data_IF_559410926608
#
_entry.id   IF_559410926608
#
_cell.length_a   1.000
_cell.length_b   1.000
_cell.length_c   1.000
_cell.angle_alpha   90.00
_cell.angle_beta   90.00
_cell.angle_gamma   90.00
#
_symmetry.space_group_name_H-M   'P 1'
#
loop_
_entity.id
_entity.type
_entity.pdbx_description
1 polymer ?
#
# COMPACT_ATOMS: atom_id res chain seq x y z
N UNK A 1 16.88 14.07 -17.86
CA UNK A 1 15.80 12.92 -18.63
C UNK A 1 16.16 11.63 -20.03
N UNK A 2 16.28 12.75 -20.99
CA UNK A 2 16.85 11.96 -22.31
C UNK A 2 18.45 11.45 -22.17
N UNK A 3 19.06 11.34 -21.02
CA UNK A 3 20.39 11.15 -21.05
C UNK A 3 20.06 9.69 -20.10
N UNK A 4 19.12 9.67 -18.95
CA UNK A 4 18.74 8.65 -17.82
C UNK A 4 18.40 7.53 -19.02
N UNK A 5 17.58 8.16 -20.34
CA UNK A 5 16.52 6.73 -20.78
C UNK A 5 17.59 6.19 -21.84
N UNK A 6 18.89 6.74 -21.88
CA UNK A 6 19.89 6.30 -22.96
C UNK A 6 20.70 5.42 -22.34
N UNK A 7 20.73 4.99 -20.68
CA UNK A 7 22.11 4.62 -20.00
C UNK A 7 20.98 3.25 -19.39
N UNK A 8 19.52 3.31 -19.94
CA UNK A 8 18.71 1.89 -19.31
C UNK A 8 18.51 1.11 -20.81
N UNK A 9 18.86 0.11 -19.77
CA UNK A 9 18.79 -1.43 -20.63
C UNK A 9 17.70 -2.04 -20.93
N UNK A 10 17.02 -2.61 -22.06
CA UNK A 10 15.92 -2.90 -21.97
C UNK A 10 15.01 -3.93 -21.30
N UNK A 11 15.91 -4.49 -20.36
CA UNK A 11 15.95 -5.33 -18.96
C UNK A 11 15.26 -4.74 -17.81
N UNK A 12 16.12 -3.60 -17.74
CA UNK A 12 15.52 -2.25 -16.83
C UNK A 12 14.42 -1.94 -17.21
N UNK A 13 13.90 -1.20 -18.38
CA UNK A 13 12.86 -0.66 -18.53
C UNK A 13 11.33 -1.47 -18.43
N UNK A 14 11.88 -2.98 -18.69
CA UNK A 14 10.53 -4.15 -18.82
C UNK A 14 10.52 -4.06 -17.14
N UNK A 15 11.97 -4.19 -16.39
CA UNK A 15 11.20 -3.64 -14.81
C UNK A 15 10.35 -3.01 -14.42
N UNK A 16 10.65 -1.30 -14.52
CA UNK A 16 10.61 -0.34 -14.02
C UNK A 16 8.60 -0.53 -14.61
N UNK A 17 8.33 -0.57 -16.06
CA UNK A 17 7.19 -0.90 -16.71
C UNK A 17 6.20 -1.80 -15.57
N UNK A 18 7.10 -2.74 -15.24
CA UNK A 18 6.45 -4.28 -14.26
C UNK A 18 5.98 -3.10 -13.23
N UNK A 19 7.06 -2.53 -12.41
CA UNK A 19 6.56 -2.57 -10.99
C UNK A 19 5.74 -1.04 -11.35
N UNK A 20 5.30 -0.22 -12.16
CA UNK A 20 4.24 0.71 -12.58
C UNK A 20 3.04 -0.15 -12.64
N UNK A 21 3.21 -1.23 -13.35
CA UNK A 21 2.22 -2.01 -13.39
C UNK A 21 1.45 -2.75 -11.87
N UNK A 22 2.95 -3.06 -11.03
CA UNK A 22 2.35 -3.40 -10.50
C UNK A 22 1.30 -2.51 -9.53
N UNK A 23 2.35 -1.23 -9.23
CA UNK A 23 1.24 -0.09 -8.12
C UNK A 23 0.29 0.34 -8.10
N UNK A 24 0.10 0.61 -9.54
CA UNK A 24 -1.10 0.91 -10.21
C UNK A 24 -2.38 -0.41 -9.78
N UNK A 25 -1.93 -1.11 -10.56
CA UNK A 25 -3.24 -2.96 -9.47
C UNK A 25 -2.96 -2.74 -7.87
N UNK A 26 -1.87 -2.40 -7.19
CA UNK A 26 -1.82 -2.08 -5.99
C UNK A 26 -2.58 -0.89 -5.23
N UNK A 27 -3.05 0.31 -5.66
CA UNK A 27 -3.79 1.03 -6.15
C UNK A 27 -5.05 0.69 -6.49
N UNK A 28 -5.58 -0.45 -7.15
CA UNK A 28 -6.92 -0.71 -7.57
C UNK A 28 -7.39 -1.73 -6.56
N UNK A 29 -6.84 -2.64 -5.76
CA UNK A 29 -6.17 -3.51 -4.79
C UNK A 29 -6.95 -2.97 -3.41
N UNK A 30 -5.68 -2.02 -2.97
CA UNK A 30 -5.49 -1.88 -1.07
C UNK A 30 -6.69 -0.15 -1.72
N UNK A 31 -7.25 0.82 -2.56
CA UNK A 31 -8.10 1.66 -2.15
C UNK A 31 -9.54 0.83 -1.60
N UNK A 32 -9.42 -0.70 -1.27
CA UNK A 32 -10.72 -1.12 -1.11
C UNK A 32 -10.52 -1.17 0.66
N UNK A 33 -9.33 -1.29 0.94
CA UNK A 33 -9.09 -0.96 2.53
C UNK A 33 -9.51 0.36 3.29
N UNK A 34 -8.97 1.30 2.34
CA UNK A 34 -9.87 2.54 2.96
C UNK A 34 -11.38 2.81 2.51
N UNK A 35 -11.79 3.11 0.94
CA UNK A 35 -13.05 3.84 0.93
C UNK A 35 -14.08 2.63 1.45
N UNK A 36 -13.92 1.51 1.27
CA UNK A 36 -15.25 0.58 2.11
C UNK A 36 -16.11 1.09 3.39
N UNK A 37 -14.98 1.55 4.42
CA UNK A 37 -15.55 2.40 5.18
C UNK A 37 -16.41 3.55 5.27
N UNK A 38 -15.53 4.50 4.30
CA UNK A 38 -16.47 5.67 4.48
C UNK A 38 -17.49 5.77 3.25
N UNK A 39 -17.45 4.69 2.59
CA UNK A 39 -18.71 4.34 1.46
C UNK A 39 -20.31 3.43 2.23
N UNK A 40 -19.51 2.28 3.57
CA UNK A 40 -20.20 1.90 4.13
C UNK A 40 -21.33 2.80 5.47
N UNK A 41 -20.06 3.82 5.66
CA UNK A 41 -20.54 4.26 6.99
C UNK A 41 -21.94 5.61 6.09
N UNK A 42 -22.41 5.55 4.82
CA UNK A 42 -22.58 6.52 4.39
C UNK A 42 -22.01 8.11 4.32
N UNK A 43 -20.95 8.20 4.75
CA UNK A 43 -20.04 9.46 4.73
C UNK A 43 -19.75 9.95 3.79
N UNK A 44 -19.42 8.80 2.24
CA UNK A 44 -18.94 9.66 1.06
C UNK A 44 -19.57 9.36 0.48
N UNK A 45 -20.00 9.60 -0.87
CA UNK A 45 -20.42 8.90 -2.15
C UNK A 45 -19.33 8.05 -2.42
N UNK A 46 -19.29 6.80 -3.49
CA UNK A 46 -18.37 6.35 -3.97
C UNK A 46 -17.29 6.89 -4.89
N UNK A 47 -17.52 7.44 -5.43
CA UNK A 47 -17.39 8.62 -6.69
C UNK A 47 -16.10 10.03 -5.48
N UNK A 48 -16.69 10.38 -4.79
CA UNK A 48 -15.77 11.00 -4.00
C UNK A 48 -15.09 10.65 -2.72
N UNK A 49 -15.18 9.30 -2.32
CA UNK A 49 -14.24 8.33 -1.83
C UNK A 49 -13.08 8.19 -2.52
N UNK A 50 -12.98 7.58 -3.76
CA UNK A 50 -11.87 7.10 -4.41
C UNK A 50 -11.58 8.58 -5.06
N UNK A 51 -11.90 9.42 -5.28
CA UNK A 51 -11.48 10.52 -6.01
C UNK A 51 -10.20 11.40 -4.67
N UNK A 52 -11.11 11.80 -3.26
CA UNK A 52 -10.08 12.11 -2.27
C UNK A 52 -9.14 11.05 -2.14
N UNK A 53 -9.25 9.56 -1.64
CA UNK A 53 -8.03 8.87 -1.90
C UNK A 53 -7.13 8.85 -2.71
N UNK A 54 -7.06 8.90 -4.09
CA UNK A 54 -6.86 9.00 -5.18
C UNK A 54 -5.30 10.54 -4.83
N UNK A 55 -6.32 11.61 -4.62
CA UNK A 55 -5.42 12.39 -4.42
C UNK A 55 -4.54 12.63 -3.12
N UNK A 56 -4.90 11.69 -2.34
CA UNK A 56 -4.27 11.94 -0.89
C UNK A 56 -3.05 11.30 -1.42
N UNK A 57 -3.18 10.09 -2.15
CA UNK A 57 -2.23 8.67 -2.59
C UNK A 57 -1.02 9.43 -3.30
N UNK A 58 -1.43 10.29 -4.24
CA UNK A 58 -0.43 11.23 -4.79
C UNK A 58 0.34 11.92 -3.81
N UNK A 59 -0.49 12.75 -3.76
CA UNK A 59 -0.07 13.73 -2.90
C UNK A 59 1.43 13.93 -1.50
N UNK A 60 0.58 12.61 -0.68
CA UNK A 60 1.17 11.81 0.22
C UNK A 60 2.71 11.84 -0.01
N UNK A 61 3.57 11.03 -0.61
CA UNK A 61 5.28 11.16 -0.27
C UNK A 61 5.93 12.26 -0.41
N UNK A 62 4.94 13.43 -1.15
CA UNK A 62 5.57 14.62 -1.29
C UNK A 62 5.80 15.71 -0.08
N UNK A 63 5.08 14.78 0.63
CA UNK A 63 4.75 15.73 2.36
C UNK A 63 5.30 14.65 3.08
N UNK A 64 4.84 13.44 3.41
CA UNK A 64 5.67 12.39 4.36
C UNK A 64 7.42 12.13 3.61
N UNK A 65 7.56 12.33 3.17
CA UNK A 65 8.97 11.60 2.78
C UNK A 65 9.27 10.10 2.23
N UNK A 66 9.96 10.59 1.94
CA UNK A 66 10.54 8.72 1.38
C UNK A 66 11.07 7.26 2.26
N UNK A 67 10.72 7.42 3.74
CA UNK A 67 11.37 6.19 4.27
C UNK A 67 11.27 4.91 3.98
N UNK A 68 10.07 4.68 3.84
CA UNK A 68 9.88 2.91 3.33
C UNK A 68 10.54 2.48 2.01
N UNK A 69 10.99 3.21 1.44
CA UNK A 69 11.07 2.76 0.22
C UNK A 69 12.82 2.87 0.40
N UNK A 70 13.72 3.57 1.33
CA UNK A 70 14.84 2.75 1.76
C UNK A 70 15.04 1.75 2.44
N UNK A 71 13.85 1.22 2.89
CA UNK A 71 13.64 0.10 3.61
C UNK A 71 13.45 -1.33 2.92
N UNK A 72 12.94 -1.32 1.69
CA UNK A 72 12.31 -1.99 0.32
C UNK A 72 13.81 -2.63 -0.25
N UNK A 73 13.83 -3.55 0.14
CA UNK A 73 15.10 -4.81 -0.19
C UNK A 73 16.33 -5.49 0.52
N UNK A 74 16.38 -4.41 0.98
CA UNK A 74 18.11 -4.52 1.70
C UNK A 74 17.61 -4.94 2.91
N UNK A 75 16.27 -5.51 3.61
CA UNK A 75 16.47 -6.37 4.64
C UNK A 75 16.37 -7.64 4.56
N UNK A 76 15.20 -8.02 3.17
CA UNK A 76 14.80 -9.48 3.13
C UNK A 76 16.00 -10.50 2.67
N UNK A 77 16.59 -9.76 1.55
CA UNK A 77 17.50 -10.79 0.55
C UNK A 77 18.92 -9.84 0.85
N UNK A 78 20.10 -10.76 0.45
CA UNK A 78 21.45 -10.32 0.27
C UNK A 78 21.90 -9.33 -0.23
N UNK A 79 21.77 -8.24 -0.21
CA UNK A 79 22.43 -7.16 -1.30
C UNK A 79 22.88 -7.83 -2.85
N UNK A 80 23.78 -8.86 -2.72
CA UNK A 80 24.26 -9.47 -4.12
C UNK A 80 23.24 -10.27 -4.61
N UNK A 81 22.37 -10.75 -4.31
CA UNK A 81 21.21 -11.61 -5.14
C UNK A 81 20.10 -10.89 -5.43
N UNK A 82 20.12 -9.78 -5.33
CA UNK A 82 19.04 -8.74 -5.99
C UNK A 82 19.90 -8.26 -6.81
N UNK A 83 18.85 -8.96 -8.20
CA UNK A 83 19.37 -8.68 -9.31
C UNK A 83 18.17 -8.57 -10.04
N UNK A 84 18.43 -7.73 -11.75
CA UNK A 84 17.23 -7.19 -12.20
C UNK A 84 15.85 -8.42 -12.58
N UNK A 85 16.24 -9.75 -12.85
CA UNK A 85 15.77 -10.76 -13.42
C UNK A 85 15.16 -11.19 -11.67
N UNK A 86 15.47 -11.00 -11.11
CA UNK A 86 14.97 -10.92 -9.21
C UNK A 86 13.87 -10.43 -9.31
N UNK A 87 13.82 -9.09 -9.59
CA UNK A 87 13.49 -8.03 -9.09
C UNK A 87 11.91 -8.03 -10.08
N UNK A 88 12.58 -9.10 -11.54
CA UNK A 88 11.23 -8.79 -12.45
C UNK A 88 10.88 -10.12 -12.25
N UNK A 89 11.08 -11.25 -11.64
CA UNK A 89 10.15 -12.00 -11.09
C UNK A 89 9.37 -12.39 -10.02
N UNK A 90 10.17 -11.23 -9.20
CA UNK A 90 8.78 -10.42 -8.13
C UNK A 90 7.71 -10.13 -8.05
N UNK A 91 8.01 -8.92 -8.66
CA UNK A 91 6.74 -8.43 -9.42
C UNK A 91 6.00 -9.31 -10.07
N UNK A 92 6.40 -10.10 -11.30
CA UNK A 92 5.35 -10.75 -11.95
C UNK A 92 4.87 -11.79 -11.06
N UNK A 93 5.06 -12.46 -10.36
CA UNK A 93 4.87 -13.15 -9.01
C UNK A 93 3.68 -12.51 -8.61
N UNK A 94 3.64 -11.20 -7.65
CA UNK A 94 2.66 -10.60 -7.14
C UNK A 94 1.73 -10.02 -8.02
N UNK A 95 2.16 -9.72 -9.48
CA UNK A 95 0.96 -9.02 -10.35
C UNK A 95 0.11 -10.16 -10.36
N UNK A 96 0.60 -11.28 -10.41
CA UNK A 96 -0.44 -12.57 -10.96
C UNK A 96 -1.05 -12.93 -9.67
N UNK A 97 -0.09 -12.69 -8.50
CA UNK A 97 -0.93 -13.44 -7.43
C UNK A 97 -2.10 -12.23 -7.09
N UNK A 98 -1.69 -11.03 -7.12
CA UNK A 98 -3.03 -9.54 -6.97
C UNK A 98 -4.29 -10.09 -8.03
N UNK A 99 -3.86 -10.07 -9.22
CA UNK A 99 -5.20 -10.29 -10.43
C UNK A 99 -5.86 -11.74 -10.16
N UNK A 100 -5.30 -12.86 -9.58
CA UNK A 100 -5.76 -13.32 -8.70
C UNK A 100 -7.32 -13.71 -8.40
N UNK A 101 -6.48 -12.87 -6.82
CA UNK A 101 -7.51 -12.30 -5.68
C UNK A 101 -8.12 -11.64 -5.71
N UNK A 102 -7.51 -10.52 -7.11
CA UNK A 102 -8.76 -9.41 -6.99
C UNK A 102 -9.95 -10.28 -8.08
N UNK A 103 -9.83 -11.39 -8.73
CA UNK A 103 -10.37 -11.79 -9.42
C UNK A 103 -11.00 -13.03 -9.03
N UNK A 104 -11.30 -13.39 -7.88
CA UNK A 104 -11.34 -14.45 -7.20
C UNK A 104 -12.27 -13.50 -5.85
N UNK A 105 -12.13 -12.12 -5.40
CA UNK A 105 -12.63 -10.82 -4.74
C UNK A 105 -11.94 -11.19 -3.39
N UNK A 106 -10.54 -11.80 -3.14
CA UNK A 106 -10.17 -12.20 -1.52
C UNK A 106 -9.54 -10.95 -1.32
N UNK A 107 -9.42 -10.25 -0.35
CA UNK A 107 -8.79 -9.63 0.14
C UNK A 107 -7.18 -9.98 0.48
N UNK A 108 -5.90 -9.54 -0.03
CA UNK A 108 -4.67 -9.90 0.15
C UNK A 108 -3.53 -8.68 0.35
N UNK A 109 -2.44 -9.35 0.83
CA UNK A 109 -1.64 -8.20 0.92
C UNK A 109 -0.49 -8.17 -0.31
N UNK A 110 -0.41 -7.14 -0.62
CA UNK A 110 0.10 -7.22 -2.23
C UNK A 110 1.91 -7.08 -1.85
N UNK A 111 2.22 -6.36 -0.68
CA UNK A 111 3.61 -6.55 0.18
C UNK A 111 4.06 -7.83 0.62
N UNK A 112 3.22 -8.60 0.90
CA UNK A 112 3.24 -10.36 1.04
C UNK A 112 3.23 -11.18 -0.35
N UNK A 113 3.19 -10.49 -1.13
CA UNK A 113 2.82 -11.18 -2.66
C UNK A 113 4.36 -10.72 -3.19
N UNK A 114 4.36 -9.76 -2.97
CA UNK A 114 6.14 -8.99 -3.51
C UNK A 114 7.53 -9.60 -2.79
N UNK A 115 6.92 -9.40 -1.55
CA UNK A 115 8.15 -10.45 -0.66
C UNK A 115 8.17 -11.79 -0.41
N UNK A 116 7.04 -12.72 -1.20
CA UNK A 116 7.27 -14.34 -1.27
C UNK A 116 7.29 -14.21 -2.44
N UNK A 117 7.56 -13.48 -3.31
CA UNK A 117 8.11 -13.75 -4.83
C UNK A 117 9.52 -13.33 -4.88
N UNK A 118 9.91 -12.24 -4.52
CA UNK A 118 11.42 -11.97 -3.81
C UNK A 118 12.20 -13.40 -3.17
N UNK A 119 11.60 -13.71 -2.11
CA UNK A 119 12.09 -14.61 -1.98
C UNK A 119 12.12 -16.29 -2.44
N UNK A 120 11.16 -16.23 -3.09
CA UNK A 120 11.05 -17.51 -4.10
C UNK A 120 11.99 -17.09 -5.46
N UNK A 121 12.19 -16.15 -5.65
CA UNK A 121 13.21 -15.38 -7.00
C UNK A 121 14.65 -16.02 -5.99
N UNK A 122 15.21 -15.35 -5.18
CA UNK A 122 16.36 -15.42 -4.35
C UNK A 122 16.85 -16.95 -4.55
N UNK A 123 15.72 -17.65 -3.40
CA UNK A 123 16.18 -18.99 -3.26
C UNK A 123 16.23 -20.00 -4.16
N UNK A 124 15.62 -19.74 -5.44
CA UNK A 124 16.09 -20.36 -7.14
C UNK A 124 17.29 -19.56 -7.59
N UNK A 125 17.89 -18.88 -7.75
CA UNK A 125 18.93 -17.79 -7.99
C UNK A 125 20.42 -17.83 -7.53
N UNK A 126 20.48 -17.45 -5.87
CA UNK A 126 21.07 -17.60 -5.01
C UNK A 126 21.50 -18.75 -3.77
N UNK A 127 20.28 -19.26 -3.60
CA UNK A 127 19.76 -20.03 -2.57
C UNK A 127 19.75 -19.94 -1.90
N UNK A 128 18.86 -20.97 -0.94
CA UNK A 128 18.33 -20.04 0.45
C UNK A 128 19.09 -19.69 1.47
N UNK A 129 20.95 -19.97 1.32
CA UNK A 129 21.85 -18.71 2.61
C UNK A 129 21.26 -17.16 1.87
N UNK A 130 20.73 -17.14 0.63
CA UNK A 130 20.96 -15.46 0.49
C UNK A 130 19.69 -14.44 0.89
N UNK A 131 19.23 -15.69 2.00
CA UNK A 131 17.58 -15.12 2.13
C UNK A 131 18.02 -14.85 3.92
N UNK A 132 17.66 -13.24 3.77
CA UNK A 132 18.60 -12.42 5.54
C UNK A 132 17.09 -12.70 6.75
N UNK A 133 17.20 -13.83 6.86
CA UNK A 133 16.45 -14.34 8.39
C UNK A 133 15.95 -13.57 9.13
N UNK A 134 16.78 -12.32 9.52
CA UNK A 134 16.42 -11.36 10.66
C UNK A 134 15.87 -10.37 10.05
N UNK A 135 15.77 -10.40 8.44
CA UNK A 135 14.59 -9.28 8.27
C UNK A 135 13.32 -9.96 7.69
N UNK A 136 13.35 -11.44 7.30
CA UNK A 136 12.18 -12.43 7.72
C UNK A 136 11.80 -12.30 8.80
N UNK A 137 12.46 -12.38 10.29
CA UNK A 137 11.62 -12.23 11.25
C UNK A 137 11.05 -10.79 11.64
N UNK A 138 11.69 -9.73 10.96
CA UNK A 138 10.92 -8.41 11.66
C UNK A 138 9.74 -8.28 10.85
N UNK A 139 9.11 -9.21 9.35
CA UNK A 139 8.46 -8.59 8.50
C UNK A 139 7.36 -10.25 8.96
N UNK A 140 7.31 -11.29 10.05
CA UNK A 140 6.53 -12.12 10.36
C UNK A 140 6.38 -11.50 11.77
N UNK A 141 7.06 -10.64 12.38
CA UNK A 141 6.50 -10.06 13.67
C UNK A 141 5.33 -8.95 12.94
N UNK A 142 5.90 -8.10 12.14
CA UNK A 142 5.27 -6.87 11.81
C UNK A 142 3.38 -7.75 11.23
N UNK A 143 3.42 -8.64 10.50
CA UNK A 143 2.51 -9.52 10.01
C UNK A 143 1.75 -9.76 11.17
N UNK A 144 2.07 -10.63 12.42
CA UNK A 144 0.80 -11.21 13.46
C UNK A 144 0.76 -9.79 14.30
N UNK A 145 1.50 -9.39 14.71
CA UNK A 145 1.65 -7.95 15.73
C UNK A 145 0.58 -7.09 15.13
N UNK A 146 0.85 -6.49 13.95
CA UNK A 146 -0.08 -5.18 13.41
C UNK A 146 -1.59 -5.46 13.73
N UNK A 147 -1.87 -6.70 13.31
CA UNK A 147 -3.42 -6.81 13.28
C UNK A 147 -3.78 -6.49 14.73
N UNK A 148 -3.06 -7.45 15.43
CA UNK A 148 -3.18 -7.56 17.07
C UNK A 148 -2.94 -6.28 17.76
N UNK A 149 -2.09 -5.19 17.60
CA UNK A 149 -2.27 -3.72 17.71
C UNK A 149 -3.41 -3.15 17.28
N UNK A 150 -3.71 -3.33 16.15
CA UNK A 150 -4.87 -2.48 15.57
C UNK A 150 -6.56 -2.75 15.91
N UNK A 151 -6.34 -4.08 15.99
CA UNK A 151 -7.57 -4.98 17.36
C UNK A 151 -7.61 -4.46 18.47
N UNK A 152 -6.70 -3.88 19.25
CA UNK A 152 -6.67 -3.54 20.82
C UNK A 152 -6.91 -1.51 20.44
N UNK A 153 -6.02 -1.03 19.89
CA UNK A 153 -6.32 0.86 19.49
C UNK A 153 -7.81 0.14 19.13
N UNK A 154 -8.24 0.00 17.97
CA UNK A 154 -9.47 -0.21 17.44
C UNK A 154 -10.34 -0.20 18.25
N UNK A 155 -10.94 -1.04 19.19
CA UNK A 155 -11.24 -1.25 20.33
C UNK A 155 -11.22 -0.65 21.48
N UNK A 156 -9.92 0.01 22.19
CA UNK A 156 -10.17 0.85 23.49
C UNK A 156 -10.48 2.05 22.74
N UNK A 157 -10.64 2.47 21.42
CA UNK A 157 -10.26 3.86 20.96
C UNK A 157 -12.08 4.24 20.87
N UNK A 158 -12.77 2.61 20.66
CA UNK A 158 -13.96 2.87 19.98
C UNK A 158 -14.92 2.79 21.46
N UNK A 159 -14.30 2.25 22.51
CA UNK A 159 -15.09 2.50 23.74
C UNK A 159 -15.14 3.77 24.31
N UNK A 160 -13.52 4.00 23.84
CA UNK A 160 -13.35 5.99 24.39
C UNK A 160 -14.61 6.70 23.89
N UNK A 161 -14.75 6.53 22.85
CA UNK A 161 -15.71 7.29 21.59
C UNK A 161 -17.03 7.19 22.18
N UNK A 162 -17.41 6.08 22.26
CA UNK A 162 -18.51 5.61 23.28
C UNK A 162 -18.90 6.19 24.71
N UNK A 163 -18.24 6.21 25.14
CA UNK A 163 -18.12 6.55 26.50
C UNK A 163 -18.86 8.38 26.62
N UNK A 164 -17.63 9.04 25.82
CA UNK A 164 -17.41 10.18 25.68
C UNK A 164 -19.01 11.23 24.63
N UNK A 165 -19.66 10.13 24.24
CA UNK A 165 -20.95 10.50 23.40
C UNK A 165 -21.80 9.55 23.91
N UNK A 166 -21.92 9.11 25.35
CA UNK A 166 -23.12 8.51 26.26
C UNK A 166 -24.07 8.87 26.05
N UNK A 167 -24.38 10.36 26.09
CA UNK A 167 -25.73 11.30 26.14
C UNK A 167 -26.08 11.79 25.36
N UNK A 168 -25.36 11.60 23.78
CA UNK A 168 -26.04 11.54 22.60
C UNK A 168 -26.78 11.45 22.21
N UNK A 169 -27.96 12.40 21.57
CA UNK A 169 -29.20 11.89 20.80
C UNK A 169 -28.47 11.37 19.19
N UNK A 170 -29.26 10.64 18.57
CA UNK A 170 -29.34 10.34 17.59
C UNK A 170 -28.60 11.07 16.33
N UNK A 171 -28.52 12.39 16.58
CA UNK A 171 -28.17 13.65 16.10
C UNK A 171 -26.22 13.62 15.12
N UNK A 172 -25.88 12.87 16.52
CA UNK A 172 -24.40 13.03 16.75
C UNK A 172 -23.99 11.66 15.55
N UNK A 173 -24.75 11.62 14.73
CA UNK A 173 -23.99 10.78 13.33
C UNK A 173 -24.13 11.45 12.43
N UNK A 174 -24.55 13.12 12.30
CA UNK A 174 -24.01 13.95 11.69
C UNK A 174 -22.54 14.74 11.46
N UNK A 175 -22.09 14.50 12.70
CA UNK A 175 -21.02 14.73 13.48
C UNK A 175 -19.92 14.09 13.06
N UNK A 176 -20.40 12.54 12.99
CA UNK A 176 -18.93 11.42 12.71
C UNK A 176 -18.92 11.47 11.05
N UNK A 177 -20.13 11.66 10.72
CA UNK A 177 -20.10 11.87 9.30
C UNK A 177 -18.98 12.60 8.52
N UNK A 178 -19.26 14.31 8.96
CA UNK A 178 -18.27 15.33 9.00
C UNK A 178 -17.17 14.60 9.58
N UNK A 179 -17.17 14.27 10.38
CA UNK A 179 -15.40 14.19 11.08
C UNK A 179 -14.40 12.95 10.20
N UNK A 180 -15.11 11.98 9.58
CA UNK A 180 -14.92 11.33 8.43
C UNK A 180 -14.27 11.67 7.11
N UNK A 181 -14.24 13.45 7.15
CA UNK A 181 -13.62 13.91 6.12
C UNK A 181 -11.89 14.08 6.84
N UNK A 182 -11.68 14.19 7.70
CA UNK A 182 -10.19 14.14 8.18
C UNK A 182 -9.75 13.40 8.28
N UNK A 183 -10.57 12.06 9.35
CA UNK A 183 -10.03 10.92 9.33
C UNK A 183 -9.53 9.74 7.97
N UNK A 184 -10.43 10.01 7.25
CA UNK A 184 -10.24 9.43 6.12
C UNK A 184 -9.17 9.82 4.83
N UNK A 185 -8.81 11.19 4.93
CA UNK A 185 -7.18 12.01 4.57
C UNK A 185 -6.85 11.58 5.07
N UNK A 186 -6.72 11.60 6.98
CA UNK A 186 -5.43 10.83 7.36
C UNK A 186 -5.38 9.53 7.04
N UNK A 187 -6.53 8.47 6.90
CA UNK A 187 -5.99 7.53 6.62
C UNK A 187 -5.33 7.06 5.17
N UNK A 188 -6.00 8.21 3.84
CA UNK A 188 -5.75 7.95 2.80
C UNK A 188 -4.27 8.32 2.53
N UNK A 189 -3.71 9.34 3.26
CA UNK A 189 -2.32 10.02 3.56
C UNK A 189 -1.66 8.90 3.91
N UNK A 190 -1.89 8.67 5.26
CA UNK A 190 -0.68 7.09 5.81
C UNK A 190 -0.66 6.22 4.70
N UNK A 191 -1.75 5.73 4.46
CA UNK A 191 -1.83 4.32 3.31
C UNK A 191 -1.06 4.88 2.05
N UNK A 192 -1.42 6.44 1.39
CA UNK A 192 -0.28 6.27 0.22
C UNK A 192 0.71 6.89 0.17
N UNK A 193 1.30 6.97 1.66
CA UNK A 193 3.10 7.06 2.08
C UNK A 193 3.69 5.45 2.16
N UNK A 194 2.77 4.74 2.87
CA UNK A 194 3.10 3.39 2.80
C UNK A 194 3.92 2.33 1.26
N UNK A 195 2.51 3.00 1.16
CA UNK A 195 2.43 1.81 -0.43
C UNK A 195 3.09 2.62 -1.72
N UNK A 196 3.14 3.68 -2.31
CA UNK A 196 3.60 3.84 -3.46
C UNK A 196 4.84 4.29 -2.78
N UNK A 197 5.77 4.21 -1.72
CA UNK A 197 7.00 3.65 -1.80
C UNK A 197 7.55 2.37 -1.50
N UNK A 198 6.93 1.56 -1.92
CA UNK A 198 7.16 0.33 -2.36
C UNK A 198 7.81 0.41 -3.54
N UNK A 199 7.26 0.33 -4.77
CA UNK A 199 7.42 0.72 -5.91
C UNK A 199 8.66 1.71 -6.05
N UNK A 200 8.12 2.56 -5.53
CA UNK A 200 9.73 3.55 -5.44
C UNK A 200 10.98 3.34 -5.00
N UNK A 201 10.86 2.24 -3.89
CA UNK A 201 11.87 1.30 -3.68
C UNK A 201 12.40 0.60 -4.30
N UNK A 202 11.48 -0.39 -5.28
CA UNK A 202 12.24 -1.13 -6.27
C UNK A 202 12.57 -0.49 -7.72
N UNK A 203 12.07 0.04 -8.12
CA UNK A 203 12.70 1.31 -9.12
C UNK A 203 13.99 1.34 -9.06
N UNK A 204 13.79 1.98 -7.92
CA UNK A 204 15.51 2.57 -7.35
C UNK A 204 16.35 1.67 -7.00
N UNK A 205 15.91 0.43 -6.57
CA UNK A 205 17.10 -0.50 -6.56
C UNK A 205 17.35 -0.99 -7.82
N UNK A 206 16.46 -1.02 -8.77
CA UNK A 206 16.58 -1.52 -10.34
C UNK A 206 18.17 -0.54 -10.53
N UNK A 207 17.83 0.69 -10.47
CA UNK A 207 18.33 1.92 -11.28
C UNK A 207 20.03 1.69 -10.72
N UNK A 208 19.93 1.38 -9.08
CA UNK A 208 21.20 0.83 -8.48
C UNK A 208 22.07 -0.52 -8.89
N UNK A 209 21.15 -1.09 -9.14
CA UNK A 209 21.87 -3.04 -9.82
C UNK A 209 22.47 -3.00 -10.83
N UNK A 210 21.28 -1.68 -11.16
CA UNK A 210 21.84 -1.81 -13.35
C UNK A 210 22.63 -0.54 -13.44
N UNK A 211 23.51 0.13 -12.43
CA UNK A 211 24.71 0.95 -12.50
C UNK A 211 24.04 2.71 -13.20
N UNK A 212 22.72 3.01 -13.63
CA UNK A 212 22.41 3.87 -13.59
C UNK A 212 22.76 5.27 -12.74
N UNK A 213 22.34 4.90 -11.02
CA UNK A 213 22.46 5.78 -10.76
C UNK A 213 23.59 4.95 -9.16
N UNK A 214 24.52 5.79 -8.45
CA UNK A 214 25.82 5.32 -8.11
C UNK A 214 25.01 4.72 -6.29
N UNK A 215 24.19 5.76 -6.30
CA UNK A 215 23.39 5.41 -4.39
C UNK A 215 22.30 5.16 -4.71
N UNK A 216 21.82 4.95 -3.34
CA UNK A 216 20.46 4.85 -3.52
C UNK A 216 19.74 6.15 -2.87
N UNK A 217 19.64 6.80 -4.05
CA UNK A 217 18.81 7.89 -3.89
C UNK A 217 17.50 7.99 -4.97
N UNK A 218 16.19 8.13 -4.22
CA UNK A 218 15.14 8.05 -4.86
C UNK A 218 14.86 9.31 -5.98
N UNK A 219 15.16 9.27 -7.23
CA UNK A 219 14.66 10.20 -7.88
C UNK A 219 13.13 10.76 -7.86
N UNK A 220 12.94 12.31 -8.40
CA UNK A 220 12.13 12.60 -8.16
C UNK A 220 11.00 12.14 -9.14
N UNK A 221 11.39 11.76 -10.23
CA UNK A 221 10.35 11.05 -11.64
C UNK A 221 10.10 9.47 -11.04
N UNK A 222 10.93 8.81 -10.31
CA UNK A 222 10.09 7.75 -9.28
C UNK A 222 9.41 8.28 -8.15
N UNK A 223 9.15 9.22 -7.77
CA UNK A 223 8.15 9.39 -6.57
C UNK A 223 7.16 10.18 -7.59
N UNK A 224 7.17 11.19 -8.50
CA UNK A 224 5.85 11.30 -9.46
C UNK A 224 5.40 9.92 -9.98
N UNK A 225 5.94 8.71 -10.83
CA UNK A 225 5.16 7.78 -11.79
C UNK A 225 5.19 6.66 -10.90
N UNK A 226 5.70 6.74 -9.23
CA UNK A 226 5.09 5.68 -8.57
C UNK A 226 3.96 6.42 -8.23
N UNK A 227 3.73 7.66 -7.59
CA UNK A 227 2.42 8.09 -6.81
C UNK A 227 1.22 8.20 -7.79
N UNK A 228 1.48 8.73 -8.59
CA UNK A 228 0.43 8.68 -9.91
C UNK A 228 0.10 7.21 -10.97
N UNK A 229 0.77 6.35 -10.24
CA UNK A 229 0.35 5.15 -10.65
C UNK A 229 -1.24 4.48 -9.86
N UNK A 230 -0.32 4.46 -8.45
CA UNK A 230 -1.04 4.04 -7.28
C UNK A 230 -2.20 4.79 -7.34
N UNK A 231 -2.44 6.61 -7.49
CA UNK A 231 -3.30 7.25 -7.86
C UNK A 231 -4.36 7.12 -8.59
N UNK A 232 -3.87 6.17 -9.93
CA UNK A 232 -4.91 6.39 -10.97
C UNK A 232 -5.31 4.81 -10.73
N UNK A 233 -4.27 3.66 -10.29
CA UNK A 233 -5.29 2.39 -9.72
C UNK A 233 -6.60 2.79 -9.07
N UNK A 234 -6.21 3.67 -7.87
CA UNK A 234 -7.28 4.09 -7.05
C UNK A 234 -8.58 4.95 -7.21
N UNK A 235 -8.44 5.82 -8.42
CA UNK A 235 -9.18 6.34 -8.72
C UNK A 235 -10.07 5.49 -9.92
N UNK A 236 -9.77 4.54 -10.14
CA UNK A 236 -10.27 3.07 -10.95
C UNK A 236 -11.45 1.93 -10.03
N UNK A 237 -10.29 2.22 -8.71
CA UNK A 237 -10.60 1.50 -7.17
C UNK A 237 -10.75 -0.25 -8.03
N UNK A 238 -11.68 -0.76 -6.92
CA UNK A 238 -11.52 -2.37 -6.79
C UNK A 238 -12.95 -2.27 -6.20
N UNK A 239 -13.81 -2.77 -7.29
CA UNK A 239 -15.47 -2.50 -7.14
C UNK A 239 -15.89 -4.22 -6.36
N UNK A 240 -15.11 -5.50 -6.50
CA UNK A 240 -15.23 -6.43 -5.93
C UNK A 240 -14.78 -6.55 -4.49
N UNK A 241 -13.76 -5.96 -4.12
CA UNK A 241 -13.50 -5.71 -2.82
C UNK A 241 -13.89 -4.67 -2.28
N UNK A 242 -14.07 -3.68 -2.76
CA UNK A 242 -14.92 -2.57 -2.05
C UNK A 242 -15.93 -3.14 -1.56
N UNK A 243 -17.06 -3.97 -2.47
CA UNK A 243 -18.02 -4.86 -1.65
C UNK A 243 -17.68 -6.23 -1.09
N UNK A 244 -16.86 -6.34 -0.74
CA UNK A 244 -16.04 -7.80 -0.35
C UNK A 244 -16.25 -7.20 1.29
N UNK A 245 -15.43 -6.21 1.48
CA UNK A 245 -14.90 -5.33 2.54
C UNK A 245 -15.61 -4.49 3.51
N UNK A 246 -16.90 -4.06 2.70
CA UNK A 246 -17.72 -2.66 2.66
C UNK A 246 -19.13 -3.02 2.93
N UNK A 247 -19.77 -4.59 2.63
CA UNK A 247 -21.30 -5.05 2.88
C UNK A 247 -20.60 -6.70 3.55
N UNK A 248 -20.30 -7.48 3.11
CA UNK A 248 -20.03 -8.97 3.73
C UNK A 248 -20.08 -9.03 5.11
N UNK A 249 -19.37 -8.30 5.76
CA UNK A 249 -18.91 -8.43 6.89
C UNK A 249 -19.60 -7.94 8.23
N UNK A 250 -19.30 -6.23 7.87
CA UNK A 250 -20.41 -6.13 9.06
C UNK A 250 -21.11 -4.51 9.27
N UNK A 251 -22.58 -4.25 9.31
CA UNK A 251 -23.01 -3.23 8.96
C UNK A 251 -21.83 -1.47 9.76
N UNK A 252 -20.97 -1.22 9.06
CA UNK A 252 -20.50 0.17 9.39
C UNK A 252 -21.46 1.31 9.69
N UNK A 253 -21.26 1.89 11.27
CA UNK A 253 -22.18 3.19 11.41
C UNK A 253 -21.12 4.30 11.16
N UNK A 254 -21.64 5.35 11.45
CA UNK A 254 -20.42 6.37 11.19
C UNK A 254 -19.06 6.71 11.94
N UNK A 255 -19.67 6.22 13.13
CA UNK A 255 -18.99 6.27 14.92
C UNK A 255 -17.80 4.94 14.25
N UNK A 256 -18.01 3.69 14.07
CA UNK A 256 -17.42 2.97 13.16
C UNK A 256 -16.12 3.31 12.33
N UNK A 257 -16.75 3.72 11.43
CA UNK A 257 -16.26 4.29 9.99
C UNK A 257 -14.82 5.49 10.91
N UNK A 258 -15.34 6.17 11.50
CA UNK A 258 -14.56 7.19 12.05
C UNK A 258 -13.43 6.91 12.92
N UNK A 259 -13.81 5.77 13.91
CA UNK A 259 -12.70 5.23 14.89
C UNK A 259 -11.66 4.46 14.12
N UNK A 260 -12.62 3.66 13.30
CA UNK A 260 -11.58 2.49 12.50
C UNK A 260 -10.63 3.36 11.46
N UNK A 261 -10.96 4.66 11.08
CA UNK A 261 -10.41 5.22 10.03
C UNK A 261 -8.87 6.23 10.62
N UNK A 262 -9.17 6.73 11.84
CA UNK A 262 -7.89 7.45 13.02
C UNK A 262 -7.19 6.02 13.58
N UNK A 263 -7.84 4.95 13.88
CA UNK A 263 -6.81 4.11 14.65
C UNK A 263 -6.27 2.96 13.59
N UNK A 264 -6.41 3.05 12.21
CA UNK A 264 -5.87 2.58 10.93
C UNK A 264 -4.70 3.38 10.39
N UNK A 265 -4.95 4.81 10.64
CA UNK A 265 -4.18 6.00 10.38
C UNK A 265 -2.45 6.00 10.70
N UNK A 266 -2.91 6.28 12.23
CA UNK A 266 -1.81 5.53 12.94
C UNK A 266 -0.93 4.64 13.24
#
# INVERSE_FOLDING_TARGET
MLSILSMMSPVLIVMILLAVIFDFLNGVHDSSNIVATMIASRAFSPRTALGITAISHFIAPFIFGIAVATTIGHEVVSAEAITLNVLIAALASAIIWNLLTWALGIPSSSSHALIGGMIGAVSISAGSGAIELHGMEKILIALFVSPIIGLFLGYFFTKLVFFLVRGATPKINGFFRRSQIVSAIALSLSHGTNDAQKTMGLITLGLVVSGVIPDFKVPLWVITISAAAIALGTALGGWKLIKTLGSKFYKIRPVHGFSSQLTSAV
#
